data_IF_435973021290
#
_entry.id   IF_435973021290
#
_cell.length_a   1.000
_cell.length_b   1.000
_cell.length_c   1.000
_cell.angle_alpha   90.00
_cell.angle_beta   90.00
_cell.angle_gamma   90.00
#
_symmetry.space_group_name_H-M   'P 1'
#
loop_
_entity.id
_entity.type
_entity.pdbx_description
1 polymer ?
#
# COMPACT_ATOMS: atom_id res chain seq x y z
N UNK A 1 -8.49 -4.03 19.74
CA UNK A 1 -7.03 -3.79 19.06
C UNK A 1 -6.92 -4.51 18.08
N UNK A 2 -6.40 -4.23 16.39
CA UNK A 2 -6.22 -5.14 15.56
C UNK A 2 -4.93 -6.06 15.66
N UNK A 3 -4.46 -6.99 16.01
CA UNK A 3 -3.15 -7.82 16.19
C UNK A 3 -2.25 -7.65 14.22
N UNK A 4 -1.51 -7.08 14.27
CA UNK A 4 -0.63 -6.98 13.23
C UNK A 4 0.79 -7.77 12.92
N UNK A 5 0.38 -9.11 13.15
CA UNK A 5 1.97 -9.84 12.99
C UNK A 5 2.41 -9.58 11.65
N UNK A 6 3.98 -9.63 11.84
CA UNK A 6 4.60 -8.95 10.49
C UNK A 6 4.80 -7.51 10.10
N UNK A 7 4.05 -6.60 11.13
CA UNK A 7 4.52 -5.45 10.40
C UNK A 7 5.85 -5.14 10.95
N UNK A 8 6.67 -4.70 10.36
CA UNK A 8 8.00 -4.16 10.58
C UNK A 8 8.63 -2.78 11.09
N UNK A 9 8.57 -2.91 12.73
CA UNK A 9 9.43 -1.88 13.70
C UNK A 9 10.08 -0.91 12.76
N UNK A 10 10.21 -0.60 11.60
CA UNK A 10 11.27 0.07 10.93
C UNK A 10 10.94 1.88 10.79
N UNK A 11 11.18 3.06 11.39
CA UNK A 11 10.52 4.26 11.25
C UNK A 11 10.48 4.65 10.33
N UNK A 12 10.96 4.14 9.27
CA UNK A 12 11.42 4.73 7.69
C UNK A 12 10.22 4.28 6.82
N UNK A 13 9.31 3.32 7.41
CA UNK A 13 8.33 2.88 6.44
C UNK A 13 7.08 3.30 6.55
N UNK A 14 6.36 3.72 5.33
CA UNK A 14 5.00 4.21 5.67
C UNK A 14 3.97 3.26 5.43
N UNK A 15 3.98 2.11 6.31
CA UNK A 15 3.08 0.92 5.39
C UNK A 15 1.59 1.09 6.24
N UNK A 16 1.15 2.04 6.71
CA UNK A 16 -0.76 2.34 6.30
C UNK A 16 -0.75 3.64 6.10
N UNK A 17 -1.87 3.21 5.03
CA UNK A 17 -2.73 4.94 4.35
C UNK A 17 -4.36 4.59 4.07
N UNK A 18 -5.09 5.71 4.59
CA UNK A 18 -6.47 5.80 4.42
C UNK A 18 -6.77 7.16 3.01
N UNK A 19 -7.44 6.14 2.38
CA UNK A 19 -8.14 7.45 1.35
C UNK A 19 -9.16 7.92 1.56
N UNK A 20 -9.29 8.68 0.78
CA UNK A 20 -10.70 10.27 0.60
C UNK A 20 -11.98 9.25 -0.11
N UNK A 21 -11.71 8.22 0.06
CA UNK A 21 -12.93 6.50 -0.53
C UNK A 21 -13.44 5.67 0.97
N UNK A 22 -12.49 5.64 2.45
CA UNK A 22 -12.87 4.94 3.22
C UNK A 22 -12.03 3.62 2.83
N UNK A 23 -11.17 3.68 2.01
CA UNK A 23 -10.40 2.59 2.01
C UNK A 23 -8.37 2.74 2.71
N UNK A 24 -8.90 1.67 3.55
CA UNK A 24 -7.65 1.65 4.58
C UNK A 24 -6.78 0.25 3.88
N UNK A 25 -6.00 0.74 4.02
CA UNK A 25 -4.61 -0.12 3.01
C UNK A 25 -3.29 -0.12 4.22
N UNK A 26 -2.85 -1.31 4.22
CA UNK A 26 -1.90 -1.57 5.28
C UNK A 26 -0.93 -2.96 4.56
N UNK A 27 0.31 -2.44 4.64
CA UNK A 27 1.48 -3.56 4.28
C UNK A 27 1.71 -4.12 5.34
N UNK A 28 1.85 -5.62 5.09
CA UNK A 28 2.27 -6.66 5.83
C UNK A 28 3.41 -7.83 5.18
N UNK A 29 4.90 -7.51 5.27
CA UNK A 29 5.86 -7.81 4.64
C UNK A 29 5.85 -7.56 3.46
N UNK A 30 5.68 -8.69 2.87
CA UNK A 30 5.14 -8.04 0.48
C UNK A 30 4.13 -8.17 0.66
N UNK A 31 2.84 -8.31 1.41
CA UNK A 31 1.30 -8.74 1.42
C UNK A 31 0.75 -6.61 1.50
N UNK A 32 0.61 -6.50 0.71
CA UNK A 32 -0.73 -5.23 0.79
C UNK A 32 -2.26 -5.70 0.61
N UNK A 33 -2.77 -5.52 2.11
CA UNK A 33 -4.26 -5.49 2.03
C UNK A 33 -4.84 -4.60 2.19
N UNK A 34 -6.03 -4.37 1.73
CA UNK A 34 -7.44 -3.45 2.08
C UNK A 34 -8.42 -4.06 2.41
N UNK A 35 -9.18 -2.60 3.29
CA UNK A 35 -10.68 -3.04 3.09
C UNK A 35 -11.59 -1.90 2.77
N UNK A 36 -12.46 -1.82 2.92
CA UNK A 36 -13.36 -0.81 2.59
C UNK A 36 -14.24 -0.41 3.95
N UNK A 37 -13.78 0.78 4.82
CA UNK A 37 -14.21 1.12 6.28
C UNK A 37 -16.04 1.22 6.10
N UNK A 38 -16.38 1.85 5.06
CA UNK A 38 -17.32 1.83 4.74
C UNK A 38 -18.45 0.51 5.41
N UNK A 39 -18.05 -0.59 5.14
CA UNK A 39 -18.75 -1.89 4.79
C UNK A 39 -18.08 -2.68 6.26
N UNK A 40 -17.27 -1.80 7.05
CA UNK A 40 -16.20 -2.40 7.87
C UNK A 40 -16.99 -2.24 9.28
N UNK A 41 -17.38 -3.13 10.07
CA UNK A 41 -18.41 -3.23 11.25
C UNK A 41 -17.92 -3.53 12.22
N UNK A 42 -16.19 -3.82 12.21
CA UNK A 42 -15.67 -4.27 13.42
C UNK A 42 -15.06 -6.01 13.10
N UNK A 43 -14.66 -6.35 14.39
CA UNK A 43 -14.12 -7.72 14.27
C UNK A 43 -14.78 -8.78 13.87
N UNK A 44 -16.04 -9.16 14.15
CA UNK A 44 -17.15 -10.20 13.39
C UNK A 44 -16.55 -10.49 11.38
N UNK A 45 -15.56 -9.15 10.97
CA UNK A 45 -15.75 -9.16 9.64
C UNK A 45 -14.39 -9.16 9.14
N UNK A 46 -13.49 -9.91 9.94
CA UNK A 46 -12.08 -10.10 8.95
C UNK A 46 -12.05 -10.83 7.47
N UNK A 47 -13.45 -10.96 7.27
CA UNK A 47 -13.60 -11.54 6.34
C UNK A 47 -13.30 -10.52 4.82
N UNK A 48 -13.80 -9.16 5.40
CA UNK A 48 -13.89 -7.98 4.33
C UNK A 48 -12.27 -7.52 4.27
N UNK A 49 -11.36 -7.90 5.15
CA UNK A 49 -9.96 -7.80 4.87
C UNK A 49 -9.91 -8.12 3.58
N UNK A 50 -9.26 -7.87 2.72
CA UNK A 50 -8.80 -8.53 0.87
C UNK A 50 -7.66 -8.12 0.35
N UNK A 51 -6.72 -9.23 0.00
CA UNK A 51 -5.26 -9.17 -0.43
C UNK A 51 -5.28 -7.81 -1.75
N UNK A 52 -4.53 -7.10 -1.47
CA UNK A 52 -4.51 -6.40 -3.04
C UNK A 52 -3.66 -6.92 -4.16
N UNK A 53 -2.60 -7.17 -3.27
CA UNK A 53 -1.20 -7.69 -3.92
C UNK A 53 -0.25 -8.13 -3.34
N UNK A 54 0.30 -9.14 -3.78
CA UNK A 54 1.97 -9.43 -2.89
C UNK A 54 3.00 -9.70 -3.78
N UNK A 55 4.39 -9.61 -3.12
CA UNK A 55 5.45 -10.12 -4.07
C UNK A 55 6.13 -11.12 -3.62
N UNK A 56 6.05 -12.16 -5.19
CA UNK A 56 6.69 -13.58 -4.89
C UNK A 56 7.96 -13.42 -3.70
N UNK A 57 8.81 -12.82 -4.53
CA UNK A 57 10.34 -12.32 -3.63
C UNK A 57 10.04 -12.04 -2.13
N UNK A 58 10.34 -12.47 -1.35
CA UNK A 58 9.70 -12.41 -0.02
C UNK A 58 10.41 -11.25 0.76
N UNK A 59 12.33 -10.88 0.14
CA UNK A 59 13.18 -10.02 0.45
C UNK A 59 12.63 -8.64 -0.33
N UNK A 60 11.71 -8.48 -0.98
CA UNK A 60 11.26 -7.14 -1.28
C UNK A 60 9.95 -6.73 -0.92
N UNK A 61 9.73 -6.46 0.72
CA UNK A 61 8.86 -6.14 1.18
C UNK A 61 8.66 -4.52 0.85
N UNK A 62 7.08 -4.49 1.34
CA UNK A 62 6.66 -3.28 1.07
C UNK A 62 6.85 -2.26 2.43
N UNK A 63 8.04 -0.92 1.28
CA UNK A 63 8.29 0.12 1.81
C UNK A 63 7.46 1.74 2.26
N UNK A 64 6.42 1.29 1.01
CA UNK A 64 5.91 2.49 1.42
C UNK A 64 4.38 2.38 0.97
N UNK A 65 3.11 3.12 1.32
CA UNK A 65 1.97 2.74 0.44
C UNK A 65 1.34 4.41 0.39
N UNK A 66 0.79 4.84 -0.88
CA UNK A 66 0.16 6.34 -0.37
C UNK A 66 -0.85 6.65 -1.47
N UNK A 67 -2.30 6.47 -1.02
CA UNK A 67 -3.23 6.54 -2.45
C UNK A 67 -3.34 7.83 -2.92
N UNK A 68 -3.78 8.17 -4.00
CA UNK A 68 -4.07 9.32 -4.47
C UNK A 68 -5.31 10.04 -3.88
N UNK A 69 -5.20 11.22 -4.72
CA UNK A 69 -6.48 12.12 -3.67
C UNK A 69 -8.03 11.47 -4.11
N UNK A 70 -7.74 11.13 -5.74
CA UNK A 70 -9.33 10.13 -5.77
C UNK A 70 -9.54 8.56 -4.88
N UNK A 71 -8.74 8.27 -4.04
CA UNK A 71 -8.48 6.94 -3.89
C UNK A 71 -8.35 6.02 -4.48
N UNK A 72 -8.34 6.47 -6.05
CA UNK A 72 -8.73 5.26 -6.90
C UNK A 72 -7.23 4.25 -7.08
N UNK A 73 -6.50 5.12 -7.34
CA UNK A 73 -5.11 4.90 -7.00
C UNK A 73 -4.16 4.48 -5.65
N UNK A 74 -3.89 3.48 -5.68
CA UNK A 74 -3.13 3.38 -4.63
C UNK A 74 -1.14 2.78 -5.23
N UNK A 75 -0.66 3.75 -4.39
CA UNK A 75 1.36 3.87 -4.70
C UNK A 75 1.67 2.86 -3.77
N UNK A 76 2.55 1.61 -4.48
CA UNK A 76 2.62 0.80 -3.20
C UNK A 76 4.91 0.99 -3.96
N UNK A 77 5.26 1.64 -3.04
CA UNK A 77 6.84 1.21 -2.38
C UNK A 77 7.55 -0.20 -2.37
N UNK A 78 8.87 -0.61 -2.62
CA UNK A 78 9.49 -1.31 -2.30
C UNK A 78 10.42 -1.13 -2.31
N UNK A 79 11.50 -1.96 -1.71
CA UNK A 79 12.90 -1.57 -2.29
C UNK A 79 13.68 -2.20 -3.23
N UNK A 80 12.78 -2.63 -4.45
CA UNK A 80 13.51 -2.75 -6.05
C UNK A 80 12.29 -1.71 -7.33
N UNK A 81 11.81 -0.41 -6.01
CA UNK A 81 10.62 -0.13 -7.35
C UNK A 81 9.49 0.05 -6.49
N UNK A 82 8.52 1.05 -7.32
CA UNK A 82 6.97 1.10 -7.08
C UNK A 82 6.61 0.85 -8.07
N UNK A 83 4.76 0.68 -7.87
CA UNK A 83 4.05 0.42 -8.51
C UNK A 83 2.76 1.25 -7.91
N UNK A 84 1.79 1.56 -8.88
CA UNK A 84 0.57 2.11 -8.56
C UNK A 84 -0.39 1.93 -9.67
N UNK A 85 -0.79 0.69 -8.33
CA UNK A 85 -2.44 -0.15 -8.40
C UNK A 85 -3.54 0.81 -8.72
N UNK A 86 -4.76 0.09 -9.62
CA UNK A 86 -6.02 0.62 -9.76
C UNK A 86 -6.59 -0.20 -8.25
N UNK A 87 -7.22 0.45 -7.27
CA UNK A 87 -7.67 -0.27 -6.71
C UNK A 87 -8.91 -1.34 -6.73
N UNK A 88 -9.88 -0.34 -7.88
CA UNK A 88 -11.28 -1.26 -8.28
C UNK A 88 -11.18 -2.62 -9.38
N UNK A 89 -10.51 -1.97 -10.06
CA UNK A 89 -9.68 -2.63 -11.31
C UNK A 89 -8.95 -4.13 -11.07
N UNK A 90 -7.95 -3.77 -9.85
CA UNK A 90 -7.09 -4.57 -9.26
C UNK A 90 -6.26 -4.87 -10.04
N UNK A 91 -5.42 -4.06 -11.20
CA UNK A 91 -4.37 -4.07 -11.61
C UNK A 91 -3.48 -3.05 -11.49
N UNK A 92 -1.94 -3.42 -11.91
CA UNK A 92 -1.29 -2.34 -12.18
C UNK A 92 -1.24 -1.11 -13.32
N UNK A 93 -1.40 0.14 -13.24
CA UNK A 93 -1.45 1.21 -13.85
C UNK A 93 -0.09 1.61 -14.17
N UNK A 94 0.84 1.81 -13.50
CA UNK A 94 2.19 2.04 -13.73
C UNK A 94 3.12 1.77 -12.67
N UNK A 95 4.30 2.16 -13.28
CA UNK A 95 5.30 1.63 -11.95
C UNK A 95 7.14 1.70 -12.61
N UNK A 96 7.55 1.16 -11.81
CA UNK A 96 9.37 1.76 -11.83
C UNK A 96 9.71 0.52 -11.34
N UNK A 97 10.98 0.09 -12.00
CA UNK A 97 11.61 -1.43 -11.18
C UNK A 97 12.93 -0.94 -10.97
N UNK A 98 13.50 0.12 -10.40
CA UNK A 98 14.87 0.55 -10.02
C UNK A 98 14.74 1.42 -8.84
N UNK A 99 16.00 0.99 -7.69
CA UNK A 99 15.50 1.64 -5.92
C UNK A 99 14.44 1.40 -5.12
N UNK A 100 14.87 2.09 -3.99
CA UNK A 100 14.13 2.01 -2.98
C UNK A 100 13.27 2.69 -2.33
N UNK A 101 12.01 2.85 -2.66
CA UNK A 101 11.04 4.12 -1.99
C UNK A 101 10.51 3.95 -0.52
N UNK A 102 11.17 5.05 -0.23
CA UNK A 102 10.00 4.88 1.60
C UNK A 102 9.20 5.99 1.69
N UNK A 103 9.40 6.75 0.74
CA UNK A 103 8.30 7.88 1.35
C UNK A 103 7.75 8.00 -0.71
N UNK A 104 6.40 8.53 -0.58
CA UNK A 104 5.17 8.48 -2.26
C UNK A 104 4.33 9.72 -1.76
N UNK A 105 4.55 10.57 -2.46
CA UNK A 105 3.22 11.79 -2.75
C UNK A 105 2.77 11.77 -3.73
N UNK A 106 1.35 12.05 -4.09
CA UNK A 106 0.58 12.11 -5.28
C UNK A 106 0.58 13.95 -4.82
N UNK A 107 0.73 14.59 -6.86
CA UNK A 107 -0.17 15.54 -6.93
C UNK A 107 -0.49 15.58 -8.27
N UNK A 108 -1.89 15.42 -8.01
CA UNK A 108 -2.93 15.14 -9.53
C UNK A 108 -2.73 13.77 -9.83
N UNK A 109 -2.02 13.47 -10.75
CA UNK A 109 -1.33 12.28 -12.10
C UNK A 109 0.05 12.10 -11.77
N UNK A 110 0.84 13.42 -11.28
CA UNK A 110 2.00 12.92 -10.84
C UNK A 110 2.15 12.30 -9.27
N UNK A 111 3.44 11.63 -9.57
CA UNK A 111 3.71 10.41 -8.42
C UNK A 111 5.22 11.08 -7.67
N UNK A 112 5.63 11.27 -6.97
CA UNK A 112 7.25 11.80 -6.15
C UNK A 112 7.05 10.40 -5.44
N UNK A 113 8.59 10.13 -5.70
CA UNK A 113 9.03 8.80 -5.29
C UNK A 113 10.69 9.21 -4.29
N UNK A 114 10.36 8.98 -3.23
CA UNK A 114 12.13 9.30 -2.32
C UNK A 114 12.21 7.99 -2.05
N UNK A 115 13.60 8.03 -2.34
CA UNK A 115 14.75 6.70 -2.30
C UNK A 115 15.69 7.31 -1.34
N UNK A 116 16.01 6.47 -0.15
CA UNK A 116 17.27 6.79 0.58
C UNK A 116 18.50 6.20 -0.28
N UNK A 117 19.20 7.30 -0.80
CA UNK A 117 20.63 6.90 -1.62
C UNK A 117 21.48 6.01 -0.88
#
# INVERSE_FOLDING_TARGET
ILDAPGLKNDFYLNLVDWSNKDILSMALSTFVYYVNMTDYHGKDQEDQIKVLCADTDHTNFVSSLKSNESGELLAVGTKKGWKAWDVQAQTVVSGWKLGAYRCLAWNGNMLAAGSLG
#
